data_IF_194739790818
#
_entry.id   IF_194739790818
#
_cell.length_a   1.000
_cell.length_b   1.000
_cell.length_c   1.000
_cell.angle_alpha   90.00
_cell.angle_beta   90.00
_cell.angle_gamma   90.00
#
_symmetry.space_group_name_H-M   'P 1'
#
loop_
_entity.id
_entity.type
_entity.pdbx_description
1 polymer ?
#
# COMPACT_ATOMS: atom_id res chain seq x y z
N UNK A 1 -16.02 -10.44 5.55
CA UNK A 1 -14.81 -10.49 4.94
C UNK A 1 -14.90 -9.39 3.99
N UNK A 2 -13.95 -8.52 4.40
CA UNK A 2 -14.37 -6.87 3.34
C UNK A 2 -12.80 -6.90 2.77
N UNK A 3 -12.37 -6.73 1.83
CA UNK A 3 -11.32 -6.46 1.38
C UNK A 3 -11.39 -5.66 0.01
N UNK A 4 -10.76 -4.64 0.32
CA UNK A 4 -10.45 -3.37 -0.56
C UNK A 4 -9.27 -3.19 -1.65
N UNK A 5 -9.08 -3.67 -2.88
CA UNK A 5 -8.23 -3.22 -3.66
C UNK A 5 -7.69 -1.60 -3.62
N UNK A 6 -6.61 -1.73 -2.80
CA UNK A 6 -6.00 -0.20 -2.54
C UNK A 6 -5.37 0.25 -4.48
N UNK A 7 -4.90 -0.68 -4.82
CA UNK A 7 -4.33 -0.24 -6.07
C UNK A 7 -3.84 -1.73 -7.04
N UNK A 8 -4.14 -1.85 -8.48
CA UNK A 8 -3.87 -2.77 -9.24
C UNK A 8 -3.01 -2.50 -10.71
N UNK A 9 -2.28 -2.32 -10.41
CA UNK A 9 -0.82 -2.30 -10.79
C UNK A 9 0.02 -2.84 -10.59
N UNK A 10 1.19 -3.43 -11.23
CA UNK A 10 2.11 -4.37 -10.65
C UNK A 10 3.45 -2.97 -10.68
N UNK A 11 4.75 -3.68 -10.83
CA UNK A 11 6.31 -3.17 -10.45
C UNK A 11 6.00 -1.37 -11.20
N UNK A 12 5.14 -1.49 -12.82
CA UNK A 12 5.01 -0.05 -13.40
C UNK A 12 3.41 0.37 -13.03
N UNK A 13 3.73 1.56 -12.52
CA UNK A 13 2.33 2.10 -12.17
C UNK A 13 1.63 3.02 -14.01
N UNK A 14 0.25 2.98 -13.40
CA UNK A 14 -0.27 3.65 -15.01
C UNK A 14 -0.98 4.76 -14.39
N UNK A 15 -0.79 6.20 -15.43
CA UNK A 15 0.21 5.81 -16.73
C UNK A 15 1.67 6.41 -16.15
N UNK A 16 2.39 5.63 -17.47
CA UNK A 16 3.59 5.85 -17.09
C UNK A 16 4.13 7.03 -17.66
N UNK A 17 5.57 7.19 -17.16
CA UNK A 17 6.07 8.54 -17.60
C UNK A 17 6.50 8.64 -18.60
N UNK A 18 6.10 9.95 -19.36
CA UNK A 18 6.59 10.34 -20.51
C UNK A 18 5.80 9.24 -22.26
N UNK A 19 4.89 8.01 -21.71
CA UNK A 19 3.89 7.62 -22.41
C UNK A 19 3.06 7.93 -22.79
N UNK A 20 2.54 7.67 -24.29
CA UNK A 20 1.47 8.53 -25.07
C UNK A 20 0.33 7.40 -25.44
N UNK A 21 0.80 5.80 -25.36
CA UNK A 21 0.11 4.97 -25.41
C UNK A 21 -1.26 5.08 -25.30
N UNK A 22 -2.50 4.46 -26.04
CA UNK A 22 -3.74 3.79 -25.78
C UNK A 22 -3.96 3.79 -24.37
N UNK A 23 -3.23 3.36 -23.52
CA UNK A 23 -3.51 2.97 -22.18
C UNK A 23 -3.64 4.23 -20.67
N UNK A 24 -1.96 5.10 -21.46
CA UNK A 24 -1.65 5.51 -20.82
C UNK A 24 -2.66 7.28 -20.76
N UNK A 25 -2.66 7.40 -21.84
CA UNK A 25 -3.58 8.40 -22.35
C UNK A 25 -4.76 8.60 -21.67
N UNK A 26 -6.15 7.60 -21.08
CA UNK A 26 -7.20 7.78 -20.14
C UNK A 26 -6.93 8.35 -19.28
N UNK A 27 -5.74 6.87 -18.67
CA UNK A 27 -5.19 6.95 -17.20
C UNK A 27 -4.58 8.07 -16.56
N UNK A 28 -4.00 9.39 -17.54
CA UNK A 28 -3.46 10.59 -17.66
C UNK A 28 -4.90 11.44 -17.69
N UNK A 29 -5.94 11.44 -18.79
CA UNK A 29 -6.93 12.58 -18.48
C UNK A 29 -7.67 12.14 -17.54
N UNK A 30 -8.35 10.80 -17.14
CA UNK A 30 -9.67 10.22 -16.77
C UNK A 30 -9.39 10.43 -15.03
N UNK A 31 -8.52 9.83 -15.02
CA UNK A 31 -7.34 9.29 -13.73
C UNK A 31 -8.53 7.32 -13.35
N UNK A 32 -8.82 7.79 -12.68
CA UNK A 32 -9.62 6.28 -12.26
C UNK A 32 -10.69 5.84 -12.69
N UNK A 33 -10.50 4.54 -13.55
CA UNK A 33 -10.41 3.20 -13.39
C UNK A 33 -8.91 3.21 -13.99
N UNK A 34 -8.47 4.03 -14.80
CA UNK A 34 -7.47 3.68 -16.12
C UNK A 34 -6.21 4.18 -14.92
N UNK A 35 -6.42 4.96 -14.29
CA UNK A 35 -4.57 5.44 -13.48
C UNK A 35 -4.66 4.01 -12.30
N UNK A 36 -4.16 3.40 -12.34
CA UNK A 36 -3.27 2.67 -11.42
C UNK A 36 -2.03 2.77 -10.88
N UNK A 37 -2.07 2.29 -9.68
CA UNK A 37 -1.02 2.73 -8.31
C UNK A 37 -0.65 1.09 -8.24
N UNK A 38 0.33 0.81 -7.52
CA UNK A 38 0.96 -0.38 -7.39
C UNK A 38 0.02 -1.24 -6.27
N UNK A 39 0.44 -2.90 -6.51
CA UNK A 39 -0.53 -4.06 -5.92
C UNK A 39 -0.17 -3.37 -4.37
N UNK A 40 -1.91 -3.30 -4.20
CA UNK A 40 -2.06 -3.72 -2.57
C UNK A 40 -3.26 -4.00 -2.32
N UNK A 41 -3.69 -4.32 -1.18
CA UNK A 41 -5.04 -4.96 -0.81
C UNK A 41 -5.22 -4.62 0.63
N UNK A 42 -6.59 -3.68 1.41
CA UNK A 42 -6.49 -3.86 2.61
C UNK A 42 -7.85 -5.02 3.20
N UNK A 43 -7.16 -5.60 3.97
CA UNK A 43 -8.45 -6.26 4.91
C UNK A 43 -8.72 -5.76 6.08
N UNK A 44 -10.00 -5.16 6.24
CA UNK A 44 -10.12 -4.55 6.62
C UNK A 44 -10.60 -5.30 8.22
N UNK A 45 -10.84 -6.79 8.69
CA UNK A 45 -11.11 -7.12 10.03
C UNK A 45 -9.91 -7.57 10.24
N UNK A 46 -8.69 -7.50 9.70
CA UNK A 46 -7.06 -8.11 9.94
C UNK A 46 -6.60 -6.52 10.34
N UNK A 47 -7.27 -5.60 9.80
CA UNK A 47 -6.64 -4.27 10.25
C UNK A 47 -5.37 -4.31 9.27
N UNK A 48 -5.12 -4.94 8.33
CA UNK A 48 -3.83 -5.55 7.62
C UNK A 48 -3.83 -4.90 6.14
N UNK A 49 -2.88 -4.66 5.31
CA UNK A 49 -2.78 -4.47 3.91
C UNK A 49 -1.96 -5.92 3.63
N UNK A 50 -2.16 -6.41 2.22
CA UNK A 50 -1.30 -7.51 1.48
C UNK A 50 -0.46 -6.55 0.29
N UNK A 51 1.25 -6.57 1.23
CA UNK A 51 1.78 -5.51 -0.21
C UNK A 51 2.17 -4.12 0.31
N UNK A 52 3.33 -3.83 0.48
CA UNK A 52 3.52 -2.13 0.46
C UNK A 52 4.47 -1.81 -0.59
N UNK A 53 4.09 -1.59 -1.63
CA UNK A 53 4.60 -0.96 -2.85
C UNK A 53 4.78 0.70 -2.42
N UNK A 54 6.31 1.10 -3.37
CA UNK A 54 6.29 2.77 -2.74
C UNK A 54 5.07 3.76 -3.01
N UNK A 55 3.84 3.40 -3.90
CA UNK A 55 2.82 3.71 -3.92
C UNK A 55 1.56 3.75 -2.42
N UNK A 56 1.97 2.98 -1.92
CA UNK A 56 1.52 3.01 -0.65
C UNK A 56 0.75 3.76 0.10
N UNK A 57 1.45 5.04 0.39
CA UNK A 57 1.16 6.28 1.05
C UNK A 57 0.24 6.99 0.32
N UNK A 58 0.08 7.22 -1.04
CA UNK A 58 -1.31 7.77 -1.58
C UNK A 58 -2.24 6.96 -1.81
N UNK A 59 -2.13 5.59 -1.67
CA UNK A 59 -3.34 4.68 -1.55
C UNK A 59 -4.21 4.75 -0.71
N UNK A 60 -3.35 4.52 0.49
CA UNK A 60 -4.00 4.71 2.29
C UNK A 60 -4.74 6.22 2.03
N UNK A 61 -4.04 7.30 1.47
CA UNK A 61 -4.68 8.53 1.72
C UNK A 61 -6.08 8.73 0.69
N UNK A 62 -6.04 8.04 -0.41
CA UNK A 62 -6.96 8.08 -1.14
C UNK A 62 -8.39 7.26 -0.87
N UNK A 63 -7.86 6.39 0.15
CA UNK A 63 -8.69 5.28 0.99
C UNK A 63 -9.23 5.77 1.92
N UNK A 64 -9.04 6.88 3.10
CA UNK A 64 -8.79 7.41 4.13
C UNK A 64 -8.96 6.53 5.42
N UNK A 65 -7.31 6.20 5.01
CA UNK A 65 -7.25 5.19 5.56
C UNK A 65 -6.38 5.25 7.11
N UNK A 66 -6.34 5.41 8.37
CA UNK A 66 -5.57 6.28 9.32
C UNK A 66 -5.15 5.34 10.57
N UNK A 67 -5.03 3.75 10.27
CA UNK A 67 -4.25 2.95 10.92
C UNK A 67 -4.15 1.72 10.22
N UNK A 68 -3.06 0.88 10.34
CA UNK A 68 -3.30 -0.33 10.02
C UNK A 68 -1.66 -1.11 10.94
N UNK A 69 -2.39 -2.32 11.14
CA UNK A 69 -1.61 -2.87 11.92
C UNK A 69 -0.39 -3.86 12.00
N UNK A 70 -1.33 -4.41 10.62
CA UNK A 70 -0.27 -5.50 9.80
C UNK A 70 0.35 -5.21 8.88
N UNK A 71 1.39 -5.55 8.08
CA UNK A 71 1.74 -6.11 6.64
C UNK A 71 1.97 -6.84 6.64
N UNK A 72 1.48 -7.41 5.74
CA UNK A 72 1.76 -8.95 4.89
C UNK A 72 2.29 -8.60 3.74
N UNK A 73 3.50 -9.60 3.62
CA UNK A 73 4.53 -9.25 2.48
C UNK A 73 4.32 -10.73 1.62
N UNK A 74 3.98 -10.53 0.26
CA UNK A 74 3.91 -11.99 -0.49
C UNK A 74 5.13 -12.52 -0.87
N UNK A 75 5.65 -11.39 -1.34
CA UNK A 75 7.63 -12.10 -1.78
C UNK A 75 8.64 -10.41 -2.16
N UNK A 76 9.88 -10.68 -2.37
CA UNK A 76 10.75 -9.91 -1.80
C UNK A 76 11.07 -8.61 -3.55
N UNK A 77 9.72 -8.56 -4.24
CA UNK A 77 10.17 -7.81 -5.45
C UNK A 77 9.77 -6.24 -4.29
N UNK A 78 10.60 -5.32 -5.18
CA UNK A 78 10.67 -3.89 -5.05
C UNK A 78 8.56 -3.21 -4.85
N UNK A 79 8.23 -3.82 -5.99
CA UNK A 79 6.62 -3.49 -6.02
C UNK A 79 6.06 -3.78 -5.14
N UNK A 80 6.72 -4.99 -3.99
CA UNK A 80 6.06 -5.33 -3.02
C UNK A 80 6.64 -5.08 -1.65
N UNK A 81 7.76 -5.00 -1.64
CA UNK A 81 8.29 -4.08 0.13
C UNK A 81 9.11 -2.71 -0.15
N UNK A 82 8.90 -2.12 -1.02
CA UNK A 82 9.17 -0.23 -1.18
C UNK A 82 9.49 0.43 0.24
N UNK A 83 7.90 0.44 0.62
CA UNK A 83 7.91 1.55 1.79
C UNK A 83 8.36 0.37 3.16
N UNK A 84 8.38 -0.98 3.04
CA UNK A 84 8.68 -1.76 4.33
C UNK A 84 10.45 -1.62 4.26
N UNK A 85 11.03 -1.63 3.48
CA UNK A 85 12.13 -1.32 3.26
C UNK A 85 12.93 0.11 3.70
N UNK A 86 11.91 1.20 3.09
CA UNK A 86 11.97 2.77 3.79
C UNK A 86 12.10 2.96 5.35
N UNK A 87 11.18 2.30 5.59
CA UNK A 87 10.61 2.67 6.84
C UNK A 87 11.48 2.09 7.95
N UNK A 88 11.74 2.40 8.66
CA UNK A 88 12.78 1.99 9.47
C UNK A 88 12.35 2.05 10.66
N UNK A 89 13.06 0.85 11.34
CA UNK A 89 12.31 0.68 12.74
C UNK A 89 12.50 1.56 13.82
N UNK A 90 12.83 2.58 13.77
CA UNK A 90 12.95 3.64 14.43
C UNK A 90 11.73 4.47 14.52
N UNK A 91 10.46 4.68 13.79
CA UNK A 91 9.65 5.25 13.67
C UNK A 91 8.59 4.51 13.79
N UNK A 92 8.82 3.17 14.27
CA UNK A 92 7.98 2.97 15.75
C UNK A 92 7.27 3.16 16.63
N UNK A 93 6.67 3.62 17.25
CA UNK A 93 6.21 4.06 18.87
C UNK A 93 5.77 2.22 19.42
N UNK A 94 6.52 1.73 20.21
CA UNK A 94 5.84 0.84 21.02
C UNK A 94 4.98 1.04 22.10
N UNK A 95 3.87 0.74 21.95
CA UNK A 95 2.78 0.64 22.71
C UNK A 95 2.97 -0.67 23.61
N UNK A 96 3.13 -0.92 24.87
CA UNK A 96 3.13 -2.54 25.67
C UNK A 96 1.33 -2.89 25.40
N UNK A 97 1.81 -4.21 24.97
CA UNK A 97 0.40 -4.60 25.15
C UNK A 97 0.22 -6.03 26.41
N UNK A 98 -0.11 -6.32 27.30
CA UNK A 98 -0.89 -6.43 27.94
C UNK A 98 -1.09 -8.65 28.47
N UNK A 99 -0.70 -8.77 27.19
CA UNK A 99 -0.44 -10.10 26.57
C UNK A 99 0.80 -10.47 26.55
N UNK A 100 1.95 -10.09 27.03
CA UNK A 100 3.02 -10.57 26.37
C UNK A 100 3.38 -10.46 24.87
N UNK A 101 2.90 -10.49 24.13
CA UNK A 101 3.00 -10.12 22.35
C UNK A 101 3.40 -9.23 22.27
N UNK A 102 4.49 -8.75 21.85
CA UNK A 102 5.22 -7.21 21.02
C UNK A 102 3.97 -6.72 19.93
N UNK A 103 3.53 -5.80 20.39
CA UNK A 103 2.37 -5.48 19.51
C UNK A 103 3.14 -4.32 18.83
N UNK A 104 3.79 -4.59 17.73
CA UNK A 104 4.04 -3.45 16.66
C UNK A 104 2.80 -2.24 16.36
N UNK A 105 2.38 -1.74 17.34
CA UNK A 105 1.11 -0.65 16.45
C UNK A 105 2.22 0.65 15.55
N UNK A 106 1.95 0.44 14.91
CA UNK A 106 2.18 1.52 13.89
C UNK A 106 0.84 2.18 13.31
N UNK A 107 1.10 3.84 14.54
CA UNK A 107 -0.13 4.66 13.77
C UNK A 107 0.73 5.03 13.02
N UNK A 108 0.03 5.11 11.54
CA UNK A 108 0.50 6.06 10.09
C UNK A 108 0.02 7.67 10.35
#
# INVERSE_FOLDING_TARGET
MHLTLLGSGGDSQTPMPTCDCRVCDPAREEGAPHARLGNSTLVREANAVVDAPESIWAMLNRHDVTDVEYIFVSHHHMDHVGVCESCRPSDARSTPSKTGTTRTRRRW
#
